data_IF_263082022213
#
_entry.id   IF_263082022213
#
_cell.length_a   1.000
_cell.length_b   1.000
_cell.length_c   1.000
_cell.angle_alpha   90.00
_cell.angle_beta   90.00
_cell.angle_gamma   90.00
#
_symmetry.space_group_name_H-M   'P 1'
#
loop_
_entity.id
_entity.type
_entity.pdbx_description
1 polymer ?
#
# COMPACT_ATOMS: atom_id res chain seq x y z
N UNK A 1 11.59 -18.19 1.43
CA UNK A 1 10.95 -18.57 0.41
C UNK A 1 10.03 -17.25 -0.26
N UNK A 2 9.34 -17.03 -1.46
CA UNK A 2 8.70 -15.35 -1.65
C UNK A 2 7.38 -15.64 -0.82
N UNK A 3 7.28 -14.67 -0.21
CA UNK A 3 5.58 -14.53 -0.17
C UNK A 3 4.76 -13.87 -1.45
N UNK A 4 4.17 -14.63 -1.54
CA UNK A 4 3.08 -14.70 -2.63
C UNK A 4 2.44 -13.37 -2.66
N UNK A 5 2.84 -12.65 -2.04
CA UNK A 5 2.04 -10.89 -2.16
C UNK A 5 3.13 -9.67 -2.72
N UNK A 6 4.40 -10.32 -2.72
CA UNK A 6 5.04 -9.38 -3.94
C UNK A 6 5.11 -9.28 -5.08
N UNK A 7 4.55 -10.26 -5.92
CA UNK A 7 4.65 -10.55 -7.36
C UNK A 7 3.14 -11.25 -7.78
N UNK A 8 2.09 -11.48 -7.51
CA UNK A 8 0.87 -11.31 -7.60
C UNK A 8 -0.51 -10.37 -7.27
N UNK A 9 -0.43 -10.12 -6.28
CA UNK A 9 -0.83 -9.07 -5.49
C UNK A 9 -0.97 -7.49 -6.32
N UNK A 10 0.02 -7.46 -6.34
CA UNK A 10 0.28 -5.79 -6.93
C UNK A 10 0.40 -6.02 -9.36
N UNK A 11 0.18 -7.09 -9.35
CA UNK A 11 0.15 -7.02 -10.78
C UNK A 11 -1.38 -7.02 -11.60
N UNK A 12 -1.86 -6.73 -10.93
CA UNK A 12 -3.74 -6.91 -11.95
C UNK A 12 -3.76 -5.67 -12.93
N UNK A 13 -2.75 -5.88 -13.98
CA UNK A 13 -3.01 -4.76 -14.69
C UNK A 13 -1.19 -4.54 -15.20
N UNK A 14 -0.62 -5.28 -16.65
CA UNK A 14 0.61 -5.31 -16.85
C UNK A 14 0.68 -3.51 -17.11
N UNK A 15 0.02 -2.94 -16.95
CA UNK A 15 -0.43 -1.89 -16.85
C UNK A 15 0.17 0.04 -15.98
N UNK A 16 -0.16 -0.73 -14.70
CA UNK A 16 0.20 0.50 -13.54
C UNK A 16 0.95 -0.61 -12.14
N UNK A 17 1.80 -0.06 -11.35
CA UNK A 17 2.58 -0.81 -10.43
C UNK A 17 2.55 0.37 -9.20
N UNK A 18 1.82 0.05 -8.22
CA UNK A 18 1.78 1.12 -7.31
C UNK A 18 2.94 0.00 -6.32
N UNK A 19 3.90 0.96 -5.29
CA UNK A 19 4.80 0.19 -4.57
C UNK A 19 4.34 1.04 -3.30
N UNK A 20 4.09 0.29 -2.31
CA UNK A 20 4.05 0.36 -0.80
C UNK A 20 5.10 1.55 -0.13
N UNK A 21 4.37 2.06 0.43
CA UNK A 21 5.24 3.48 1.13
C UNK A 21 6.54 4.24 0.49
N UNK A 22 6.85 3.59 -0.34
CA UNK A 22 8.05 4.26 -1.45
C UNK A 22 7.41 5.00 -2.42
N UNK A 23 5.94 5.00 -2.33
CA UNK A 23 4.35 6.00 -3.21
C UNK A 23 5.21 5.70 -4.50
N UNK A 24 5.72 5.44 -4.90
CA UNK A 24 5.94 4.83 -6.46
C UNK A 24 4.97 4.44 -7.04
N UNK A 25 4.36 5.38 -7.69
CA UNK A 25 3.17 4.58 -8.87
C UNK A 25 3.64 4.84 -10.23
N UNK A 26 3.85 3.27 -11.21
CA UNK A 26 4.19 3.38 -12.38
C UNK A 26 3.16 3.06 -12.79
N UNK A 27 3.27 4.12 -14.31
CA UNK A 27 1.68 3.52 -15.27
C UNK A 27 2.77 3.56 -17.09
N UNK A 28 2.29 2.17 -17.38
CA UNK A 28 2.66 1.81 -18.49
C UNK A 28 1.99 2.58 -19.27
N UNK A 29 2.62 3.30 -20.48
CA UNK A 29 2.77 4.42 -22.36
C UNK A 29 1.71 3.98 -22.62
N UNK A 30 0.49 2.62 -22.51
CA UNK A 30 -0.72 2.50 -22.76
C UNK A 30 -2.03 3.19 -22.53
N UNK A 31 -1.43 3.68 -21.20
CA UNK A 31 -2.42 4.13 -20.14
C UNK A 31 -2.17 5.66 -19.50
N UNK A 32 -1.93 6.25 -20.30
CA UNK A 32 -1.89 7.45 -20.02
C UNK A 32 -3.31 8.55 -20.23
N UNK A 33 -3.38 8.97 -19.76
CA UNK A 33 -4.45 10.03 -19.17
C UNK A 33 -4.76 10.89 -20.39
N UNK A 34 -4.03 11.28 -21.06
CA UNK A 34 -3.73 12.50 -21.54
C UNK A 34 -2.64 11.93 -23.16
N UNK A 35 -2.11 11.86 -23.52
CA UNK A 35 -1.50 11.19 -24.70
C UNK A 35 -1.33 11.88 -25.71
N UNK A 36 0.07 12.63 -25.78
CA UNK A 36 0.41 13.19 -26.77
C UNK A 36 -0.10 13.31 -28.09
N UNK A 37 -0.44 12.35 -28.73
CA UNK A 37 -0.72 12.08 -30.14
C UNK A 37 -2.36 12.37 -30.13
N UNK A 38 -3.27 12.40 -28.77
CA UNK A 38 -4.55 12.75 -29.06
C UNK A 38 -5.40 14.26 -29.27
N UNK A 39 -5.61 14.74 -29.96
CA UNK A 39 -5.69 15.92 -30.39
C UNK A 39 -7.14 16.16 -29.16
N UNK A 40 -6.93 16.86 -28.63
CA UNK A 40 -7.83 16.39 -27.08
C UNK A 40 -8.50 18.22 -26.83
N UNK A 41 -9.52 18.30 -27.69
CA UNK A 41 -10.50 18.94 -27.77
C UNK A 41 -11.87 18.03 -27.23
N UNK A 42 -12.20 16.66 -28.14
CA UNK A 42 -13.05 15.89 -27.92
C UNK A 42 -13.00 14.44 -27.46
N UNK A 43 -11.47 13.43 -27.36
CA UNK A 43 -11.69 12.11 -26.99
C UNK A 43 -10.64 12.02 -25.87
N UNK A 44 -12.31 11.59 -24.97
CA UNK A 44 -11.81 11.87 -23.67
C UNK A 44 -10.85 10.18 -23.40
N UNK A 45 -9.95 10.27 -22.61
CA UNK A 45 -9.19 8.99 -22.32
C UNK A 45 -10.18 7.80 -21.81
N UNK A 46 -9.66 6.36 -22.18
CA UNK A 46 -10.29 5.53 -22.46
C UNK A 46 -11.02 5.41 -20.89
N UNK A 47 -12.14 5.07 -20.96
CA UNK A 47 -12.51 4.58 -19.30
C UNK A 47 -11.88 3.54 -18.62
N UNK A 48 -11.42 2.68 -19.17
CA UNK A 48 -10.13 2.23 -18.67
C UNK A 48 -9.10 2.50 -18.03
N UNK A 49 -8.70 3.37 -18.78
CA UNK A 49 -7.33 3.78 -18.33
C UNK A 49 -7.83 5.07 -17.05
N UNK A 50 -9.02 5.67 -17.09
CA UNK A 50 -9.40 6.38 -16.11
C UNK A 50 -9.04 5.98 -14.29
N UNK A 51 -10.14 4.30 -14.91
CA UNK A 51 -10.46 3.12 -14.01
C UNK A 51 -9.06 2.36 -13.27
N UNK A 52 -7.94 2.34 -14.31
CA UNK A 52 -6.86 2.07 -13.60
C UNK A 52 -6.04 3.21 -12.91
N UNK A 53 -6.42 4.02 -13.27
CA UNK A 53 -5.13 5.67 -12.50
C UNK A 53 -6.68 5.66 -11.33
N UNK A 54 -7.39 5.30 -11.41
CA UNK A 54 -8.31 5.41 -9.82
C UNK A 54 -7.62 4.50 -8.79
N UNK A 55 -7.68 3.42 -9.50
CA UNK A 55 -7.15 2.01 -8.95
C UNK A 55 -5.88 2.27 -7.98
N UNK A 56 -5.05 2.09 -8.94
CA UNK A 56 -3.78 3.10 -8.18
C UNK A 56 -3.65 3.88 -7.29
N UNK A 57 -4.45 4.69 -7.70
CA UNK A 57 -4.77 5.69 -6.58
C UNK A 57 -5.29 5.66 -5.34
N UNK A 58 -6.35 4.60 -5.45
CA UNK A 58 -7.06 3.98 -3.74
C UNK A 58 -5.73 3.67 -3.03
N UNK A 59 -5.12 2.65 -3.71
CA UNK A 59 -3.26 2.50 -2.69
C UNK A 59 -2.59 3.33 -2.51
N UNK A 60 -2.13 4.53 -3.24
CA UNK A 60 -2.14 5.77 -2.90
C UNK A 60 -2.30 6.06 -1.25
N UNK A 61 -4.27 6.72 -1.80
CA UNK A 61 -4.67 7.15 -0.67
C UNK A 61 -4.54 6.44 0.73
N UNK A 62 -4.72 5.16 0.71
CA UNK A 62 -5.50 4.03 1.77
C UNK A 62 -3.51 4.14 2.85
N UNK A 63 -2.52 3.92 1.87
CA UNK A 63 -1.63 3.81 2.24
C UNK A 63 -1.13 5.20 3.17
N UNK A 64 -1.55 6.38 3.17
CA UNK A 64 -0.96 7.95 3.45
C UNK A 64 -2.40 7.97 4.53
N UNK A 65 -3.69 7.60 5.02
CA UNK A 65 -4.54 7.87 5.27
C UNK A 65 -5.83 7.44 6.38
N UNK A 66 -5.11 5.68 6.19
CA UNK A 66 -5.43 4.82 6.88
C UNK A 66 -4.82 4.30 7.95
N UNK A 67 -5.25 3.88 9.41
CA UNK A 67 -4.72 3.68 10.02
C UNK A 67 -3.52 2.37 9.78
N UNK A 68 -4.31 1.14 9.15
CA UNK A 68 -3.51 0.37 8.60
C UNK A 68 -2.55 0.67 7.68
N UNK A 69 -2.71 1.19 6.79
CA UNK A 69 -1.55 2.15 5.85
C UNK A 69 -0.36 2.62 6.35
N UNK A 70 -1.09 3.73 7.75
CA UNK A 70 0.44 4.63 8.61
C UNK A 70 1.15 3.88 9.33
N UNK A 71 0.75 2.46 10.09
CA UNK A 71 0.76 1.71 10.41
C UNK A 71 1.45 0.92 9.97
N UNK A 72 1.10 0.43 8.62
CA UNK A 72 2.82 -0.54 8.10
C UNK A 72 3.93 0.41 7.75
N UNK A 73 3.70 1.50 7.35
CA UNK A 73 4.54 2.55 7.43
C UNK A 73 5.51 2.67 8.49
N UNK A 74 4.98 3.07 9.74
CA UNK A 74 5.34 2.80 10.85
C UNK A 74 6.44 1.78 10.79
N UNK A 75 6.02 0.68 11.14
CA UNK A 75 7.03 -0.99 11.03
C UNK A 75 7.61 -0.89 10.25
N UNK A 76 7.73 -0.63 9.16
CA UNK A 76 8.66 -0.73 7.91
C UNK A 76 9.85 0.06 8.37
N UNK A 77 9.71 1.25 8.94
CA UNK A 77 10.46 2.31 9.13
C UNK A 77 11.48 2.42 10.84
N UNK A 78 10.47 1.86 11.52
CA UNK A 78 11.35 0.88 12.51
C UNK A 78 12.21 0.14 11.92
N UNK A 79 12.14 -0.98 10.64
CA UNK A 79 13.26 -1.82 10.73
C UNK A 79 14.00 -1.32 9.61
N UNK A 80 14.13 0.41 9.48
CA UNK A 80 15.58 0.61 8.78
C UNK A 80 16.78 0.31 9.66
N UNK A 81 16.51 0.95 11.21
CA UNK A 81 17.69 0.69 12.20
C UNK A 81 18.34 -0.47 12.36
N UNK A 82 17.37 -1.57 12.72
CA UNK A 82 17.71 -3.26 12.83
C UNK A 82 18.20 -3.15 11.89
N UNK A 83 17.95 -3.57 10.82
CA UNK A 83 18.64 -3.37 8.63
C UNK A 83 20.02 -3.02 8.71
N UNK A 84 19.95 -1.77 9.46
CA UNK A 84 21.39 -0.94 8.94
C UNK A 84 22.18 -1.76 10.02
N UNK A 85 22.08 -1.94 11.62
CA UNK A 85 23.01 -2.77 12.39
C UNK A 85 23.43 -4.03 11.79
N UNK A 86 22.65 -4.97 11.58
CA UNK A 86 22.74 -6.11 10.77
C UNK A 86 23.51 -5.79 9.52
N UNK A 87 23.22 -4.98 8.68
CA UNK A 87 24.40 -4.55 7.49
C UNK A 87 26.23 -4.79 8.02
N UNK A 88 26.52 -3.94 9.24
CA UNK A 88 27.51 -3.32 9.98
C UNK A 88 28.14 -4.66 10.41
N UNK A 89 27.06 -5.27 11.28
CA UNK A 89 27.67 -6.32 12.23
C UNK A 89 26.64 -7.30 12.41
N UNK A 90 26.63 -8.46 11.42
CA UNK A 90 25.76 -9.49 11.32
C UNK A 90 25.42 -10.67 12.48
N UNK A 91 25.93 -10.24 13.42
CA UNK A 91 25.86 -11.03 14.79
C UNK A 91 24.84 -10.04 15.65
N UNK A 92 24.29 -8.66 15.61
CA UNK A 92 24.20 -7.75 15.87
C UNK A 92 22.12 -8.11 15.83
N UNK A 93 22.02 -8.44 14.56
CA UNK A 93 20.42 -8.72 14.00
C UNK A 93 19.87 -10.41 14.08
N UNK A 94 20.97 -11.03 14.92
CA UNK A 94 21.30 -12.45 15.11
C UNK A 94 20.36 -12.87 16.91
N UNK A 95 20.89 -12.28 17.70
CA UNK A 95 20.48 -12.19 18.97
C UNK A 95 18.93 -12.22 19.53
N UNK A 96 18.18 -13.65 18.52
CA UNK A 96 16.96 -14.44 18.96
C UNK A 96 16.29 -13.91 20.84
N UNK A 97 17.32 -13.78 21.54
CA UNK A 97 16.69 -14.02 22.95
C UNK A 97 17.33 -12.73 23.60
N UNK A 98 17.72 -11.09 23.15
CA UNK A 98 17.76 -10.21 23.60
C UNK A 98 16.21 -9.04 23.64
N UNK A 99 16.74 -7.80 24.40
CA UNK A 99 15.54 -6.96 23.74
C UNK A 99 15.04 -6.57 22.62
N UNK A 100 16.17 -6.53 21.81
CA UNK A 100 15.85 -6.13 20.24
C UNK A 100 14.96 -7.47 19.67
N UNK A 101 15.49 -8.30 19.53
CA UNK A 101 14.99 -9.68 19.10
C UNK A 101 13.68 -9.78 19.49
N UNK A 102 12.92 -9.18 20.92
CA UNK A 102 11.63 -9.13 20.95
C UNK A 102 10.73 -8.17 20.16
N UNK A 103 11.75 -7.08 20.71
CA UNK A 103 11.17 -5.79 19.76
C UNK A 103 10.94 -5.83 18.18
N UNK A 104 11.93 -6.35 17.81
CA UNK A 104 11.62 -6.91 16.08
C UNK A 104 10.94 -8.06 15.88
N UNK A 105 10.86 -8.98 16.59
CA UNK A 105 9.92 -9.82 16.33
C UNK A 105 7.87 -8.87 16.58
N UNK A 106 8.08 -8.04 17.33
CA UNK A 106 6.88 -7.43 17.40
C UNK A 106 6.45 -6.53 16.48
N UNK A 107 7.37 -5.77 16.01
CA UNK A 107 7.40 -4.44 14.52
C UNK A 107 7.05 -6.25 13.25
N UNK A 108 7.69 -7.42 13.33
CA UNK A 108 7.20 -8.29 11.78
C UNK A 108 5.67 -9.04 12.42
N UNK A 109 5.37 -8.97 13.93
CA UNK A 109 3.88 -9.56 14.21
C UNK A 109 3.11 -8.34 13.69
N UNK A 110 2.82 -7.27 14.03
CA UNK A 110 2.20 -6.14 13.88
C UNK A 110 2.53 -5.70 12.31
N UNK A 111 2.75 -5.81 11.36
CA UNK A 111 3.12 -5.47 10.09
C UNK A 111 2.67 -6.92 9.50
N UNK A 112 2.56 -8.13 10.18
CA UNK A 112 2.06 -9.19 9.82
C UNK A 112 0.26 -9.25 9.80
N UNK A 113 -0.15 -8.61 11.24
CA UNK A 113 -1.43 -8.22 11.26
C UNK A 113 -2.24 -7.56 10.69
N UNK A 114 -1.28 -6.29 10.30
CA UNK A 114 -1.63 -4.76 9.39
C UNK A 114 -1.67 -4.95 8.16
N UNK A 115 -1.10 -5.80 7.52
CA UNK A 115 -0.86 -6.28 6.21
C UNK A 115 -1.89 -7.29 5.99
N UNK A 116 -2.17 -8.24 6.66
CA UNK A 116 -2.90 -9.33 6.56
C UNK A 116 -1.82 -10.66 5.82
N UNK A 117 -2.15 -11.78 5.88
CA UNK A 117 -1.49 -12.77 5.13
C UNK A 117 -2.86 -14.00 4.57
N UNK A 118 -1.75 -14.86 3.48
CA UNK A 118 -2.18 -15.97 3.40
C UNK A 118 -1.29 -17.15 3.47
N UNK A 119 -1.82 -17.97 3.76
CA UNK A 119 -0.98 -19.47 3.91
C UNK A 119 -1.43 -20.38 3.22
N UNK A 120 -0.35 -21.71 3.04
CA UNK A 120 -1.24 -22.77 1.97
C UNK A 120 -1.16 -22.69 0.73
N UNK A 121 -1.15 -21.19 -0.12
CA UNK A 121 -1.14 -21.17 -1.72
C UNK A 121 -0.03 -21.41 -1.58
N UNK A 122 0.43 -22.50 -2.87
CA UNK A 122 1.80 -22.81 -3.64
C UNK A 122 2.63 -21.78 -3.79
N UNK A 123 4.05 -21.91 -3.84
CA UNK A 123 4.47 -20.66 -4.43
C UNK A 123 4.61 -20.67 -6.14
N UNK A 124 4.43 -19.12 -6.39
CA UNK A 124 4.49 -19.03 -7.90
C UNK A 124 2.63 -19.66 -8.57
N UNK A 125 2.31 -19.85 -8.24
CA UNK A 125 0.56 -20.49 -8.59
C UNK A 125 0.05 -19.48 -9.17
N UNK A 126 -0.74 -19.77 -10.00
CA UNK A 126 -1.56 -19.18 -11.38
C UNK A 126 -2.58 -19.44 -11.24
N UNK A 127 -3.41 -18.39 -10.93
CA UNK A 127 -4.39 -18.49 -10.33
C UNK A 127 -5.60 -18.76 -12.12
N UNK A 128 -6.28 -20.10 -11.88
CA UNK A 128 -7.21 -19.81 -12.75
C UNK A 128 -8.58 -19.43 -12.48
N UNK A 129 -9.70 -19.65 -13.60
CA UNK A 129 -10.70 -18.92 -13.15
C UNK A 129 -11.29 -19.29 -12.20
N UNK A 130 -11.97 -18.32 -11.63
CA UNK A 130 -12.67 -19.06 -10.17
C UNK A 130 -14.28 -19.29 -10.28
N UNK A 131 -14.36 -20.16 -10.24
CA UNK A 131 -16.28 -19.92 -10.40
C UNK A 131 -17.21 -19.80 -9.07
N UNK A 132 -16.58 -20.02 -8.15
CA UNK A 132 -17.17 -19.80 -6.64
C UNK A 132 -16.01 -19.74 -5.54
N UNK A 133 -16.16 -19.32 -4.36
CA UNK A 133 -15.75 -19.24 -3.40
C UNK A 133 -16.38 -19.74 -1.99
N UNK A 134 -16.00 -20.50 -1.19
CA UNK A 134 -16.32 -21.09 -0.18
C UNK A 134 -15.34 -20.71 1.10
N UNK A 135 -16.41 -20.04 1.72
CA UNK A 135 -15.65 -19.54 3.29
C UNK A 135 -15.76 -20.32 4.62
N UNK A 136 -15.19 -20.66 5.12
CA UNK A 136 -15.41 -21.37 6.58
C UNK A 136 -16.19 -19.86 7.66
N UNK A 137 -16.92 -20.44 8.77
CA UNK A 137 -17.11 -20.03 9.99
C UNK A 137 -15.60 -19.48 10.84
N UNK A 138 -16.25 -18.12 11.30
CA UNK A 138 -14.80 -17.82 12.12
C UNK A 138 -14.80 -18.54 13.18
N UNK A 139 -13.40 -19.33 13.69
CA UNK A 139 -12.93 -20.25 14.51
C UNK A 139 -13.51 -19.81 16.28
N UNK A 140 -14.06 -20.38 16.38
CA UNK A 140 -14.48 -19.70 18.15
C UNK A 140 -13.64 -19.70 18.82
N UNK A 141 -12.02 -20.15 18.59
CA UNK A 141 -11.50 -19.75 19.20
C UNK A 141 -10.71 -18.66 18.96
N UNK A 142 -10.99 -17.54 17.90
CA UNK A 142 -9.84 -16.95 17.64
C UNK A 142 -10.62 -15.67 18.02
N UNK A 143 -11.64 -15.57 19.18
CA UNK A 143 -12.23 -14.62 19.29
C UNK A 143 -13.53 -14.52 19.30
N UNK A 144 -14.70 -14.30 20.32
CA UNK A 144 -15.97 -14.36 19.91
C UNK A 144 -16.12 -12.59 18.84
N UNK A 145 -15.99 -12.73 17.90
CA UNK A 145 -16.81 -11.40 17.24
C UNK A 145 -18.08 -11.71 17.47
N UNK A 146 -18.52 -10.28 17.49
CA UNK A 146 -18.69 -8.94 17.41
C UNK A 146 -18.00 -8.37 18.82
N UNK A 147 -16.72 -7.91 18.79
CA UNK A 147 -16.14 -7.48 20.30
C UNK A 147 -16.84 -5.43 19.89
N UNK A 148 -17.28 -5.09 20.99
CA UNK A 148 -17.48 -3.24 20.58
C UNK A 148 -16.48 -2.46 20.59
N UNK A 149 -15.09 -3.25 21.45
CA UNK A 149 -13.70 -2.62 21.49
C UNK A 149 -12.76 -3.72 20.20
N UNK A 150 -12.27 -2.93 19.35
CA UNK A 150 -11.56 -3.70 18.84
C UNK A 150 -9.88 -3.14 19.25
N UNK A 151 -9.19 -4.55 19.42
CA UNK A 151 -7.77 -4.60 19.70
C UNK A 151 -7.25 -4.71 18.79
N UNK A 152 -5.58 -3.70 18.56
CA UNK A 152 -4.87 -4.29 17.61
C UNK A 152 -4.32 -5.62 17.50
N UNK A 153 -4.11 -5.91 19.12
CA UNK A 153 -3.93 -7.73 19.25
C UNK A 153 -4.63 -8.73 18.50
N UNK A 154 -5.83 -8.18 17.81
CA UNK A 154 -6.62 -9.29 17.64
C UNK A 154 -6.16 -9.55 16.21
N UNK A 155 -6.55 -10.76 15.74
CA UNK A 155 -6.99 -10.87 14.11
C UNK A 155 -8.00 -12.09 13.94
N UNK A 156 -8.60 -12.33 12.74
CA UNK A 156 -9.47 -13.13 12.41
C UNK A 156 -8.92 -13.85 10.75
N UNK A 157 -8.72 -15.12 10.98
CA UNK A 157 -8.76 -15.69 9.89
C UNK A 157 -9.99 -17.12 9.18
N UNK A 158 -10.07 -16.81 7.72
CA UNK A 158 -10.62 -17.72 7.30
C UNK A 158 -9.77 -19.06 6.17
N UNK A 159 -10.55 -20.31 6.76
CA UNK A 159 -10.57 -21.14 5.13
C UNK A 159 -11.40 -20.97 4.48
N UNK A 160 -10.46 -20.78 3.33
CA UNK A 160 -10.97 -20.77 1.86
C UNK A 160 -10.92 -22.15 1.22
N UNK A 161 -11.63 -22.20 0.11
CA UNK A 161 -12.09 -23.09 -0.83
C UNK A 161 -12.45 -22.22 -2.51
N UNK A 162 -11.42 -22.24 -3.33
CA UNK A 162 -11.88 -21.54 -4.42
C UNK A 162 -11.87 -22.87 -5.04
N UNK A 163 -12.86 -22.81 -5.82
CA UNK A 163 -13.54 -23.89 -6.99
C UNK A 163 -12.93 -23.29 -8.06
N UNK A 164 -12.71 -23.94 -9.29
CA UNK A 164 -12.03 -23.22 -10.60
C UNK A 164 -13.41 -23.86 -11.86
N UNK A 165 -12.98 -23.31 -12.85
CA UNK A 165 -14.00 -24.35 -13.91
C UNK A 165 -14.35 -25.02 -14.54
N UNK A 166 -13.02 -26.39 -14.27
CA UNK A 166 -12.77 -27.47 -14.30
C UNK A 166 -12.96 -28.15 -13.27
N UNK A 167 -13.37 -27.84 -12.22
CA UNK A 167 -14.12 -28.66 -11.03
C UNK A 167 -12.71 -29.02 -9.61
N UNK A 168 -11.52 -28.56 -10.36
CA UNK A 168 -10.59 -28.64 -8.72
C UNK A 168 -10.68 -27.38 -8.54
N UNK A 169 -10.21 -27.95 -7.07
CA UNK A 169 -10.20 -26.89 -5.62
C UNK A 169 -9.04 -26.46 -4.95
N UNK A 170 -8.79 -25.48 -4.67
CA UNK A 170 -7.54 -24.86 -3.51
C UNK A 170 -8.14 -24.62 -2.80
N UNK A 171 -7.76 -25.10 -1.29
CA UNK A 171 -7.26 -24.74 -0.16
C UNK A 171 -6.28 -23.82 0.23
N UNK A 172 -6.59 -22.70 0.84
CA UNK A 172 -5.90 -21.87 1.48
C UNK A 172 -6.38 -21.02 3.00
N UNK A 173 -5.67 -20.83 3.42
CA UNK A 173 -6.03 -20.04 4.94
C UNK A 173 -5.65 -18.67 4.52
N UNK A 174 -6.74 -17.54 5.33
CA UNK A 174 -6.07 -16.39 4.99
C UNK A 174 -6.63 -15.17 5.81
N UNK A 175 -6.05 -14.07 6.20
CA UNK A 175 -6.23 -13.07 7.46
C UNK A 175 -6.39 -11.97 6.59
N UNK A 176 -7.55 -11.13 6.17
CA UNK A 176 -7.77 -10.02 5.44
C UNK A 176 -7.05 -8.60 6.46
N UNK A 177 -6.38 -7.56 5.52
CA UNK A 177 -5.68 -6.89 5.89
C UNK A 177 -5.51 -6.03 4.66
N UNK A 178 -4.54 -4.88 4.81
CA UNK A 178 -4.27 -3.77 4.39
C UNK A 178 -4.22 -4.46 2.89
N UNK A 179 -3.49 -5.20 2.18
CA UNK A 179 -3.41 -5.86 1.27
C UNK A 179 -4.64 -6.44 0.24
N UNK A 180 -5.40 -7.21 0.78
CA UNK A 180 -6.65 -7.58 1.07
C UNK A 180 -7.67 -6.98 0.66
N UNK A 181 -7.96 -5.57 1.76
CA UNK A 181 -8.91 -5.04 1.98
C UNK A 181 -8.62 -3.86 0.65
N UNK A 182 -7.72 -3.22 0.53
CA UNK A 182 -7.76 -1.90 -0.59
C UNK A 182 -7.77 -2.81 -2.00
N UNK A 183 -6.84 -3.65 -2.14
CA UNK A 183 -7.54 -4.45 -3.67
C UNK A 183 -8.77 -4.87 -3.84
N UNK A 184 -9.65 -5.51 -3.21
CA UNK A 184 -10.86 -5.33 -3.05
C UNK A 184 -12.03 -3.94 -3.17
N UNK A 185 -11.40 -2.81 -2.20
CA UNK A 185 -12.13 -1.64 -2.56
C UNK A 185 -11.79 -0.58 -3.48
N UNK A 186 -10.29 -0.93 -3.99
CA UNK A 186 -9.84 -0.43 -5.54
C UNK A 186 -10.58 -1.38 -6.98
N UNK A 187 -10.96 -2.42 -6.55
CA UNK A 187 -10.99 -2.87 -7.70
C UNK A 187 -13.10 -2.75 -7.21
N UNK A 188 -13.63 -2.90 -6.55
CA UNK A 188 -14.90 -2.29 -6.82
C UNK A 188 -15.35 -0.78 -7.21
N UNK A 189 -14.33 0.13 -7.19
CA UNK A 189 -14.19 1.44 -7.76
C UNK A 189 -13.99 1.13 -9.62
N UNK A 190 -12.39 0.74 -9.61
CA UNK A 190 -12.20 -0.06 -10.98
C UNK A 190 -13.81 -0.70 -12.11
N UNK A 191 -14.47 -1.60 -10.87
CA UNK A 191 -15.40 -1.96 -11.93
C UNK A 191 -16.50 -1.30 -11.84
N UNK A 192 -17.04 -0.20 -11.15
CA UNK A 192 -18.21 0.41 -10.97
C UNK A 192 -17.58 1.85 -12.02
N UNK A 193 -16.81 2.01 -12.39
CA UNK A 193 -15.97 3.25 -13.32
C UNK A 193 -16.36 2.85 -15.09
N UNK A 194 -15.77 1.08 -14.90
CA UNK A 194 -15.89 0.06 -16.11
C UNK A 194 -17.45 -0.16 -16.89
N UNK A 195 -18.08 -0.02 -15.66
CA UNK A 195 -19.51 -0.58 -15.84
C UNK A 195 -20.16 0.40 -16.23
N UNK A 196 -20.33 1.72 -15.58
CA UNK A 196 -20.37 3.19 -16.18
C UNK A 196 -20.28 3.71 -17.41
N UNK A 197 -19.43 2.77 -18.13
CA UNK A 197 -18.68 3.02 -19.46
C UNK A 197 -19.41 2.22 -19.92
N UNK A 198 -20.47 1.54 -19.81
CA UNK A 198 -21.12 0.16 -20.77
C UNK A 198 -20.14 -0.96 -20.89
N UNK A 199 -19.23 -1.42 -20.01
CA UNK A 199 -18.81 -2.50 -20.22
C UNK A 199 -18.99 -3.38 -19.36
N UNK A 200 -19.44 -4.62 -19.69
CA UNK A 200 -20.60 -5.59 -18.84
C UNK A 200 -20.05 -6.13 -17.56
N UNK A 201 -20.35 -6.52 -16.60
CA UNK A 201 -19.87 -7.14 -15.49
C UNK A 201 -19.34 -8.15 -15.60
N UNK A 202 -19.52 -9.41 -16.53
CA UNK A 202 -18.53 -10.27 -17.40
C UNK A 202 -17.22 -9.93 -17.59
N UNK A 203 -17.32 -8.91 -18.47
CA UNK A 203 -16.19 -8.62 -19.24
C UNK A 203 -15.28 -8.13 -17.95
N UNK A 204 -15.74 -7.24 -17.29
CA UNK A 204 -15.00 -6.68 -16.67
C UNK A 204 -14.15 -7.73 -15.37
N UNK A 205 -15.02 -9.00 -15.03
CA UNK A 205 -14.32 -9.61 -13.81
C UNK A 205 -13.87 -10.74 -14.59
N UNK A 206 -13.61 -11.05 -15.95
CA UNK A 206 -13.40 -12.00 -16.87
C UNK A 206 -11.59 -11.94 -16.97
N UNK A 207 -11.21 -10.20 -17.25
CA UNK A 207 -9.84 -9.45 -17.28
C UNK A 207 -9.62 -9.56 -15.96
N UNK A 208 -9.99 -9.93 -14.30
CA UNK A 208 -9.66 -9.51 -13.64
C UNK A 208 -8.90 -11.02 -12.54
N UNK A 209 -8.04 -11.02 -11.65
CA UNK A 209 -7.07 -11.89 -11.33
C UNK A 209 -8.30 -12.19 -10.19
N UNK A 210 -7.94 -13.75 -9.83
CA UNK A 210 -8.78 -14.45 -8.82
C UNK A 210 -8.94 -13.41 -7.48
N UNK A 211 -8.02 -13.78 -6.60
CA UNK A 211 -7.82 -13.14 -5.99
C UNK A 211 -6.32 -12.23 -5.82
N UNK A 212 -6.49 -11.18 -4.64
CA UNK A 212 -7.66 -11.10 -3.23
C UNK A 212 -9.09 -10.31 -4.28
N UNK A 213 -9.14 -9.70 -5.51
CA UNK A 213 -10.22 -9.12 -6.53
C UNK A 213 -11.02 -9.32 -6.25
N UNK A 214 -11.62 -10.74 -6.73
CA UNK A 214 -12.48 -11.78 -7.56
C UNK A 214 -13.11 -11.97 -5.69
N UNK A 215 -12.45 -12.40 -4.51
CA UNK A 215 -12.37 -12.82 -3.57
C UNK A 215 -13.18 -11.82 -2.30
N UNK A 216 -13.15 -10.52 -2.38
CA UNK A 216 -13.27 -9.55 -1.58
C UNK A 216 -14.82 -9.16 -1.28
N UNK A 217 -15.53 -9.10 -2.54
CA UNK A 217 -16.89 -9.07 -2.50
C UNK A 217 -17.84 -10.66 -2.22
N UNK A 218 -17.01 -11.83 -2.23
CA UNK A 218 -18.07 -13.18 -1.69
C UNK A 218 -17.33 -13.06 -0.65
N UNK A 219 -16.47 -12.80 -0.30
CA UNK A 219 -16.12 -12.73 2.00
C UNK A 219 -16.88 -11.59 2.67
N UNK A 220 -17.41 -10.53 1.66
CA UNK A 220 -18.60 -9.88 2.65
C UNK A 220 -19.94 -10.25 2.72
N UNK A 221 -20.13 -11.22 1.30
CA UNK A 221 -21.59 -11.61 1.54
C UNK A 221 -21.86 -12.44 1.81
N UNK A 222 -20.35 -13.48 2.14
CA UNK A 222 -20.49 -14.35 2.83
C UNK A 222 -20.68 -13.95 4.83
N UNK A 223 -20.07 -13.25 5.21
CA UNK A 223 -19.96 -12.50 6.59
C UNK A 223 -21.51 -12.15 6.84
N UNK A 224 -22.03 -11.19 5.78
CA UNK A 224 -22.89 -10.62 5.72
C UNK A 224 -24.87 -11.62 5.90
N UNK A 225 -24.57 -12.63 5.16
CA UNK A 225 -25.35 -13.50 4.68
C UNK A 225 -26.19 -13.46 3.66
N UNK A 226 -26.07 -12.27 2.90
CA UNK A 226 -26.52 -12.07 1.35
C UNK A 226 -25.84 -10.78 0.91
N UNK A 227 -26.64 -10.44 -0.33
CA UNK A 227 -25.89 -9.48 -1.27
C UNK A 227 -25.37 -8.43 -0.47
N UNK A 228 -24.52 -7.42 -0.94
CA UNK A 228 -23.45 -6.41 -0.25
C UNK A 228 -23.26 -5.51 -1.78
N UNK A 229 -24.24 -4.13 -1.47
CA UNK A 229 -23.88 -3.58 -2.62
C UNK A 229 -22.42 -2.60 -2.87
N UNK A 230 -21.76 -2.40 -3.72
CA UNK A 230 -20.71 -2.27 -4.06
C UNK A 230 -20.40 -0.68 -3.22
N UNK A 231 -21.17 0.40 -3.21
CA UNK A 231 -20.95 1.07 -2.40
C UNK A 231 -20.55 0.75 -0.56
N UNK A 232 -21.80 0.20 -0.28
CA UNK A 232 -21.16 -0.52 1.21
C UNK A 232 -20.37 -1.46 1.29
N UNK A 233 -20.15 -2.22 0.43
CA UNK A 233 -18.43 -2.94 0.38
C UNK A 233 -17.20 -1.88 0.93
N UNK A 234 -17.05 -1.04 -0.22
CA UNK A 234 -16.41 0.40 -0.18
C UNK A 234 -16.43 0.91 1.55
N UNK A 235 -17.30 1.05 2.16
CA UNK A 235 -17.70 1.56 3.17
C UNK A 235 -16.83 0.47 4.24
N UNK A 236 -17.46 -0.79 4.24
CA UNK A 236 -17.02 -1.48 5.18
C UNK A 236 -15.26 -2.07 5.47
N UNK A 237 -14.93 -2.11 3.85
CA UNK A 237 -13.92 -1.90 4.10
C UNK A 237 -12.79 -1.00 4.20
N UNK A 238 -13.23 0.49 4.20
CA UNK A 238 -12.50 1.73 4.34
C UNK A 238 -12.20 1.83 5.98
N UNK A 239 -13.99 0.94 6.21
CA UNK A 239 -14.23 1.37 7.75
C UNK A 239 -13.11 0.34 8.63
N UNK A 240 -13.22 -0.83 8.16
CA UNK A 240 -11.74 -1.74 8.95
C UNK A 240 -10.52 -0.97 8.70
N UNK A 241 -9.88 -0.72 7.54
CA UNK A 241 -8.74 -0.10 7.53
C UNK A 241 -8.59 1.13 8.38
N UNK A 242 -9.32 1.61 9.05
CA UNK A 242 -9.43 3.01 9.93
C UNK A 242 -9.20 2.25 11.38
N UNK A 243 -9.59 0.34 11.51
CA UNK A 243 -9.77 0.14 12.53
C UNK A 243 -8.61 -0.23 13.34
N UNK A 244 -7.87 -0.74 14.60
CA UNK A 244 -7.37 -1.29 15.03
C UNK A 244 -6.69 -2.38 14.33
N UNK A 245 -7.80 -3.36 14.10
CA UNK A 245 -7.26 -4.89 13.51
C UNK A 245 -8.42 -4.91 12.27
N UNK A 246 -7.56 -4.68 10.98
CA UNK A 246 -8.57 -5.07 10.07
C UNK A 246 -9.62 -6.23 9.89
N UNK A 247 -8.91 -6.72 9.87
CA UNK A 247 -9.54 -8.63 9.94
C UNK A 247 -11.28 -8.81 10.92
N UNK A 248 -10.88 -7.96 12.23
CA UNK A 248 -11.87 -8.09 12.92
C UNK A 248 -12.68 -7.08 12.64
N UNK A 249 -12.35 -5.89 12.64
CA UNK A 249 -13.47 -4.98 11.76
C UNK A 249 -14.02 -5.26 10.29
N UNK A 250 -13.35 -5.74 9.97
CA UNK A 250 -14.07 -6.16 8.84
C UNK A 250 -15.44 -7.05 9.04
N UNK A 251 -14.91 -8.20 9.82
CA UNK A 251 -15.68 -9.09 10.50
C UNK A 251 -17.24 -8.73 10.82
N UNK A 252 -16.46 -8.10 11.44
CA UNK A 252 -17.97 -7.54 12.90
C UNK A 252 -18.62 -6.65 11.79
N UNK A 253 -18.56 -6.28 11.11
CA UNK A 253 -18.64 -4.81 10.55
C UNK A 253 -20.19 -5.54 9.79
N UNK A 254 -19.44 -6.56 9.02
CA UNK A 254 -19.98 -7.12 7.69
C UNK A 254 -21.04 -8.24 8.21
N UNK A 255 -21.02 -8.85 9.59
CA UNK A 255 -21.99 -9.20 10.06
C UNK A 255 -23.01 -8.33 10.53
N UNK A 256 -22.93 -7.59 11.03
CA UNK A 256 -24.10 -6.49 11.40
C UNK A 256 -24.61 -5.63 10.51
N UNK A 257 -24.05 -5.03 9.57
CA UNK A 257 -24.41 -4.19 8.72
C UNK A 257 -26.28 -4.67 7.97
N UNK A 258 -26.49 -5.75 8.07
CA UNK A 258 -27.97 -6.08 7.70
C UNK A 258 -29.02 -6.38 8.71
N UNK A 259 -28.59 -5.75 10.16
CA UNK A 259 -29.13 -5.64 11.03
C UNK A 259 -30.27 -4.36 11.37
N UNK A 260 -31.41 -4.99 11.70
CA UNK A 260 -32.79 -3.90 11.55
C UNK A 260 -32.24 -3.08 12.48
N UNK A 261 -32.91 -1.74 12.29
CA UNK A 261 -32.95 -0.71 12.84
C UNK A 261 -33.73 -1.18 14.30
N UNK A 262 -33.30 -0.64 15.43
CA UNK A 262 -33.78 -0.83 16.63
C UNK A 262 -33.32 -2.12 17.68
N UNK A 263 -32.96 -3.32 16.73
CA UNK A 263 -31.81 -4.64 17.51
C UNK A 263 -30.85 -4.10 17.61
N UNK A 264 -30.07 -5.20 18.62
CA UNK A 264 -29.05 -5.34 19.20
C UNK A 264 -27.69 -5.02 18.03
N UNK A 265 -28.35 -5.60 17.36
CA UNK A 265 -27.09 -5.93 16.36
C UNK A 265 -26.39 -4.53 15.53
N UNK A 266 -27.84 -3.84 15.00
CA UNK A 266 -28.02 -2.12 14.67
C UNK A 266 -27.42 -1.01 15.91
N UNK A 267 -27.77 -1.52 16.98
CA UNK A 267 -26.86 -0.56 17.73
C UNK A 267 -25.09 -0.75 18.20
N UNK A 268 -25.21 -1.83 18.11
CA UNK A 268 -23.72 -3.08 18.02
C UNK A 268 -22.93 -2.72 17.00
N UNK A 269 -23.40 -2.24 15.30
CA UNK A 269 -22.91 -1.76 14.56
C UNK A 269 -22.46 -0.34 14.82
N UNK A 270 -23.33 0.94 15.25
CA UNK A 270 -22.93 2.02 15.49
C UNK A 270 -22.08 2.17 16.08
N UNK A 271 -22.51 1.13 17.26
CA UNK A 271 -21.21 1.57 18.43
C UNK A 271 -20.15 1.32 18.10
N UNK A 272 -19.82 0.27 16.93
CA UNK A 272 -18.05 -0.04 16.54
C UNK A 272 -17.76 0.83 15.64
N UNK A 273 -18.45 1.39 14.72
CA UNK A 273 -18.32 2.48 13.89
C UNK A 273 -17.56 3.78 14.58
N UNK A 274 -18.64 3.99 15.66
CA UNK A 274 -18.24 5.23 16.11
C UNK A 274 -16.92 5.01 16.90
N UNK A 275 -16.38 3.55 17.93
CA UNK A 275 -15.11 3.47 18.54
C UNK A 275 -14.14 3.58 16.89
N UNK A 276 -14.65 2.48 16.25
CA UNK A 276 -13.60 2.98 14.53
C UNK A 276 -12.81 4.60 14.70
N UNK A 277 -14.05 5.25 14.66
CA UNK A 277 -13.80 6.84 14.01
C UNK A 277 -13.00 7.33 14.90
N UNK A 278 -13.83 7.72 16.66
CA UNK A 278 -12.82 8.51 17.62
C UNK A 278 -11.81 7.79 17.61
N UNK A 279 -11.03 6.60 17.62
CA UNK A 279 -10.19 5.84 17.80
C UNK A 279 -9.04 6.35 16.76
N UNK A 280 -9.63 6.37 15.33
CA UNK A 280 -8.76 7.18 13.88
C UNK A 280 -8.18 8.41 14.40
N UNK A 281 -9.90 9.05 14.75
CA UNK A 281 -9.25 10.79 15.33
C UNK A 281 -7.80 10.78 16.25
N UNK A 282 -7.87 9.89 17.53
CA UNK A 282 -7.16 10.05 18.54
C UNK A 282 -5.90 9.51 17.55
N UNK A 283 -5.62 8.29 17.56
CA UNK A 283 -4.51 7.72 16.58
C UNK A 283 -3.76 8.80 15.65
N UNK A 284 -4.49 9.68 14.68
CA UNK A 284 -4.23 10.46 13.77
C UNK A 284 -3.70 11.62 14.62
N UNK A 285 -3.88 11.85 15.96
CA UNK A 285 -2.96 12.99 16.59
C UNK A 285 -1.75 12.77 17.05
N UNK A 286 -2.11 10.92 17.39
CA UNK A 286 -0.52 10.71 17.94
C UNK A 286 0.49 10.30 17.01
N UNK A 287 -0.30 9.82 15.78
CA UNK A 287 0.55 9.89 14.42
C UNK A 287 1.36 11.03 14.20
N UNK A 288 0.84 11.78 14.06
CA UNK A 288 1.57 13.57 14.09
C UNK A 288 2.23 13.87 15.18
N UNK A 289 2.29 13.77 16.18
CA UNK A 289 2.54 14.05 17.66
C UNK A 289 4.05 13.14 18.05
N UNK A 290 3.93 12.00 17.57
CA UNK A 290 4.81 11.15 17.56
C UNK A 290 5.36 10.59 16.69
N UNK A 291 4.89 9.62 15.75
CA UNK A 291 5.34 8.75 14.99
C UNK A 291 6.12 9.76 13.99
N UNK A 292 5.75 10.78 13.35
CA UNK A 292 6.20 11.75 12.60
C UNK A 292 7.99 12.51 13.24
N UNK A 293 7.71 13.05 14.43
CA UNK A 293 9.06 13.32 15.34
C UNK A 293 10.04 12.15 15.13
N UNK A 294 9.34 10.76 15.43
CA UNK A 294 10.16 9.29 15.54
C UNK A 294 10.97 9.43 13.90
N UNK A 295 10.10 9.01 12.95
CA UNK A 295 10.65 9.29 11.95
C UNK A 295 11.63 10.10 11.80
N UNK A 296 11.60 11.49 11.86
CA UNK A 296 12.67 12.52 11.75
C UNK A 296 13.91 11.99 12.59
N UNK A 297 13.95 11.23 13.50
CA UNK A 297 15.10 10.38 14.37
C UNK A 297 15.76 9.36 13.80
N UNK A 298 14.54 8.35 13.10
CA UNK A 298 15.13 7.57 12.46
C UNK A 298 16.60 8.05 11.03
N UNK A 299 16.11 9.14 10.42
CA UNK A 299 17.11 9.83 9.49
C UNK A 299 17.69 11.11 9.66
N UNK A 300 18.45 11.03 11.23
CA UNK A 300 18.66 12.61 11.96
C UNK A 300 20.02 12.40 11.15
N UNK A 301 20.88 11.17 10.86
CA UNK A 301 22.30 11.14 10.12
C UNK A 301 22.31 11.26 8.62
N UNK A 302 21.33 11.99 8.11
CA UNK A 302 21.28 12.12 6.90
C UNK A 302 20.37 13.44 6.31
N UNK A 303 20.98 14.17 5.68
CA UNK A 303 20.31 15.62 5.43
C UNK A 303 19.07 15.39 4.35
N UNK A 304 19.70 14.44 3.65
CA UNK A 304 19.46 14.48 2.47
C UNK A 304 17.24 13.31 2.62
N UNK A 305 17.70 12.87 3.43
CA UNK A 305 16.56 12.14 3.96
C UNK A 305 15.38 12.56 4.80
N UNK A 306 16.14 13.59 5.83
CA UNK A 306 15.75 14.38 6.63
C UNK A 306 14.60 15.28 5.49
N UNK A 307 15.26 15.92 4.76
CA UNK A 307 14.36 16.69 3.76
C UNK A 307 13.69 16.15 2.44
N UNK A 308 13.75 14.79 2.30
CA UNK A 308 13.01 14.14 1.67
C UNK A 308 11.53 13.80 2.56
N UNK A 309 11.88 13.68 4.35
CA UNK A 309 10.68 13.30 4.93
C UNK A 309 9.98 14.33 5.27
N UNK A 310 10.58 15.93 4.87
CA UNK A 310 9.64 17.23 5.12
C UNK A 310 8.08 16.96 3.89
N UNK A 311 8.74 16.33 2.23
CA UNK A 311 7.89 15.91 2.04
C UNK A 311 6.42 15.12 1.59
N UNK A 312 7.13 13.84 2.47
CA UNK A 312 6.30 12.98 3.22
C UNK A 312 5.47 13.60 4.17
N UNK A 313 5.81 14.09 4.81
CA UNK A 313 5.28 14.95 6.19
C UNK A 313 4.12 15.50 5.33
N UNK A 314 4.51 16.68 4.80
CA UNK A 314 2.98 17.36 4.77
C UNK A 314 1.77 16.40 3.66
N UNK A 315 2.74 15.85 2.65
CA UNK A 315 1.35 14.39 2.09
C UNK A 315 0.92 13.76 3.19
N UNK A 316 1.10 13.53 4.74
CA UNK A 316 0.72 12.38 5.46
C UNK A 316 -0.39 13.37 6.29
N UNK A 317 0.13 14.75 6.78
CA UNK A 317 -0.54 15.68 7.27
C UNK A 317 -2.15 16.21 6.82
N UNK A 318 -1.58 16.25 5.60
CA UNK A 318 -2.41 16.46 4.37
C UNK A 318 -3.81 15.48 4.48
N UNK A 319 -3.12 14.13 4.13
CA UNK A 319 -4.28 12.77 3.95
C UNK A 319 -4.46 12.70 5.34
N UNK A 320 -4.24 12.62 6.69
CA UNK A 320 -4.77 12.52 7.86
C UNK A 320 -6.00 14.02 7.83
N UNK A 321 -5.91 14.82 7.39
CA UNK A 321 -6.74 16.33 7.76
C UNK A 321 -7.84 16.26 6.56
N UNK A 322 -7.45 15.57 5.43
CA UNK A 322 -8.28 15.31 4.50
C UNK A 322 -9.38 13.91 5.16
N UNK A 323 -9.09 13.20 5.70
CA UNK A 323 -9.99 11.83 6.36
C UNK A 323 -10.37 12.33 7.43
N UNK A 324 -9.59 13.55 8.48
CA UNK A 324 -11.66 13.66 9.53
C UNK A 324 -12.42 14.80 8.52
N UNK A 325 -11.88 15.18 8.16
CA UNK A 325 -13.10 16.03 7.77
C UNK A 325 -13.81 15.46 6.78
N UNK A 326 -13.47 14.53 6.01
CA UNK A 326 -14.79 13.19 5.31
C UNK A 326 -13.78 11.82 5.52
N UNK A 327 -14.16 11.42 6.16
CA UNK A 327 -13.71 9.74 6.70
C UNK A 327 -14.17 8.74 5.47
N UNK A 328 -14.78 8.66 4.53
CA UNK A 328 -15.08 8.20 3.59
C UNK A 328 -14.20 8.83 2.03
N UNK A 329 -13.53 8.64 2.23
CA UNK A 329 -12.83 9.44 0.88
C UNK A 329 -13.01 8.63 -0.64
N UNK A 330 -12.53 7.34 -0.58
CA UNK A 330 -13.55 6.45 -1.58
C UNK A 330 -14.54 6.85 -2.54
N UNK A 331 -15.50 6.87 -1.73
CA UNK A 331 -16.87 7.15 -1.92
C UNK A 331 -17.29 8.25 -2.96
N UNK A 332 -15.96 9.69 -3.21
CA UNK A 332 -15.23 9.98 -3.88
C UNK A 332 -15.53 9.80 -5.48
N UNK A 333 -15.22 8.59 -5.71
CA UNK A 333 -14.87 7.94 -6.87
C UNK A 333 -15.94 7.18 -7.66
N UNK A 334 -17.45 6.88 -6.77
CA UNK A 334 -18.64 6.31 -7.08
C UNK A 334 -19.65 7.17 -7.45
N UNK A 335 -19.37 8.54 -7.32
CA UNK A 335 -20.69 9.48 -7.25
C UNK A 335 -20.86 9.43 -8.86
N UNK A 336 -20.43 10.47 -9.26
CA UNK A 336 -20.47 10.50 -10.78
C UNK A 336 -19.79 9.75 -11.83
N UNK A 337 -20.20 10.21 -12.92
CA UNK A 337 -19.28 9.42 -14.45
C UNK A 337 -18.03 9.69 -13.95
N UNK A 338 -16.97 8.97 -14.34
CA UNK A 338 -15.32 9.01 -13.61
C UNK A 338 -14.87 9.84 -15.20
N UNK A 339 -14.58 10.96 -15.39
CA UNK A 339 -13.97 11.16 -16.36
C UNK A 339 -12.53 11.94 -16.38
N UNK A 340 -11.60 11.81 -17.17
CA UNK A 340 -10.00 12.43 -16.59
C UNK A 340 -9.99 13.93 -15.76
N UNK A 341 -11.28 14.42 -16.36
CA UNK A 341 -11.41 15.61 -15.67
C UNK A 341 -11.60 15.50 -14.03
N UNK A 342 -12.84 14.77 -14.05
CA UNK A 342 -13.22 14.53 -12.57
C UNK A 342 -12.18 13.51 -11.87
N UNK A 343 -11.92 12.55 -12.27
CA UNK A 343 -10.68 11.64 -11.56
C UNK A 343 -9.58 12.83 -11.21
N UNK A 344 -8.89 13.54 -11.86
CA UNK A 344 -7.83 14.57 -11.68
C UNK A 344 -8.37 15.70 -10.18
N UNK A 345 -9.57 16.33 -10.69
CA UNK A 345 -9.86 17.14 -9.67
C UNK A 345 -10.39 16.58 -8.18
N UNK A 346 -10.65 15.27 -8.46
CA UNK A 346 -10.59 14.49 -6.96
C UNK A 346 -9.56 14.21 -6.49
N UNK A 347 -8.37 13.66 -7.27
CA UNK A 347 -7.26 12.90 -6.59
C UNK A 347 -6.37 14.61 -6.21
N UNK A 348 -6.11 15.63 -6.78
CA UNK A 348 -5.03 16.52 -6.50
C UNK A 348 -6.20 17.60 -5.19
N UNK A 349 -7.47 17.17 -4.91
CA UNK A 349 -7.86 17.72 -3.59
C UNK A 349 -7.92 16.98 -2.56
N UNK A 350 -8.03 15.68 -2.55
CA UNK A 350 -8.01 14.57 -1.74
C UNK A 350 -6.50 14.71 -0.83
N UNK A 351 -5.38 13.99 -2.16
CA UNK A 351 -4.25 13.71 -1.82
C UNK A 351 -2.80 14.15 -3.06
N UNK A 352 -2.30 14.45 -3.29
CA UNK A 352 -1.03 15.13 -4.09
C UNK A 352 -0.54 13.37 -4.59
N UNK A 353 -0.13 13.47 -5.27
CA UNK A 353 0.76 11.93 -5.96
C UNK A 353 2.13 12.48 -6.91
N UNK A 354 3.11 11.40 -6.78
CA UNK A 354 3.64 11.83 -8.10
C UNK A 354 3.36 10.38 -9.23
N UNK A 355 3.35 10.38 -10.29
CA UNK A 355 3.04 9.70 -11.21
C UNK A 355 4.40 9.90 -12.02
N UNK A 356 5.26 8.24 -12.21
CA UNK A 356 5.75 7.90 -13.19
C UNK A 356 5.14 7.24 -14.54
N UNK A 357 5.01 8.14 -15.34
CA UNK A 357 3.89 7.63 -16.74
C UNK A 357 5.49 7.14 -17.75
N UNK A 358 5.10 6.10 -18.38
CA UNK A 358 5.74 5.95 -19.11
C UNK A 358 5.52 6.24 -20.53
N UNK A 359 6.62 6.55 -21.55
CA UNK A 359 5.82 7.08 -23.03
C UNK A 359 5.98 6.21 -23.87
N UNK A 360 5.70 6.21 -25.21
CA UNK A 360 6.04 5.57 -25.85
C UNK A 360 7.52 5.23 -25.96
N UNK A 361 8.23 4.70 -26.59
CA UNK A 361 9.71 4.63 -26.78
C UNK A 361 10.57 4.54 -25.66
N UNK A 362 9.89 3.83 -24.84
CA UNK A 362 10.64 3.60 -22.88
C UNK A 362 11.24 5.08 -22.57
N UNK A 363 10.89 6.03 -22.81
CA UNK A 363 11.07 6.96 -21.70
C UNK A 363 9.72 7.33 -20.79
N UNK A 364 10.41 8.02 -19.51
CA UNK A 364 9.75 7.91 -18.26
C UNK A 364 9.26 9.10 -18.42
N UNK A 365 8.01 10.02 -17.94
CA UNK A 365 7.79 11.09 -17.41
C UNK A 365 7.38 11.09 -15.86
N UNK A 366 8.31 11.98 -14.84
CA UNK A 366 8.02 11.82 -13.98
C UNK A 366 7.14 13.28 -13.03
N UNK A 367 5.72 13.17 -13.04
CA UNK A 367 5.33 14.56 -12.82
C UNK A 367 4.52 14.37 -10.97
N UNK A 368 4.23 15.97 -10.53
CA UNK A 368 3.51 16.37 -9.37
C UNK A 368 2.23 16.43 -9.89
N UNK A 369 1.31 15.47 -9.41
CA UNK A 369 -0.52 15.37 -9.45
C UNK A 369 -0.71 16.21 -8.52
N UNK A 370 -1.65 17.44 -8.71
CA UNK A 370 -2.35 18.10 -7.00
C UNK A 370 -2.60 19.48 -7.56
N UNK A 371 -2.91 20.42 -6.16
CA UNK A 371 -3.26 21.42 -5.69
C UNK A 371 -2.14 22.74 -5.77
N UNK A 372 -1.90 23.78 -6.41
CA UNK A 372 -1.18 24.86 -6.43
C UNK A 372 -0.62 24.91 -4.69
N UNK A 373 0.58 25.50 -4.06
CA UNK A 373 0.77 25.88 -3.31
C UNK A 373 1.07 24.80 -1.97
N UNK A 374 1.12 23.44 -2.90
CA UNK A 374 1.29 21.99 -2.15
C UNK A 374 2.46 21.28 -2.17
N UNK A 375 2.93 20.93 -2.38
CA UNK A 375 3.79 19.50 -2.41
C UNK A 375 4.35 19.69 -3.51
N UNK A 376 3.47 19.78 -4.75
CA UNK A 376 3.67 19.76 -6.51
C UNK A 376 4.14 20.93 -6.87
N UNK A 377 4.32 22.19 -5.91
CA UNK A 377 5.06 23.43 -6.17
C UNK A 377 5.63 23.84 -4.86
N UNK A 378 6.67 22.85 -4.34
CA UNK A 378 7.53 22.94 -3.65
C UNK A 378 9.28 22.89 -4.77
N UNK A 379 10.13 23.19 -3.96
CA UNK A 379 11.49 23.29 -5.07
C UNK A 379 12.06 21.96 -5.84
N UNK A 380 12.37 21.96 -6.91
CA UNK A 380 13.47 20.64 -7.27
C UNK A 380 13.99 19.78 -6.41
N UNK A 381 14.90 21.12 -5.31
CA UNK A 381 15.92 20.36 -4.47
C UNK A 381 14.91 19.30 -3.24
N UNK A 382 13.94 19.76 -3.30
CA UNK A 382 13.05 19.16 -2.35
C UNK A 382 11.84 17.42 -2.78
N UNK A 383 12.31 17.70 -3.98
CA UNK A 383 11.35 16.73 -4.99
C UNK A 383 12.75 15.60 -5.20
N UNK A 384 13.91 16.31 -5.68
CA UNK A 384 15.13 15.22 -5.16
C UNK A 384 14.99 14.65 -3.99
N UNK A 385 15.46 15.56 -3.15
CA UNK A 385 15.44 14.67 -1.71
C UNK A 385 14.24 13.78 -1.47
N UNK A 386 12.77 13.96 -2.06
CA UNK A 386 11.88 12.98 -1.83
C UNK A 386 12.04 11.83 -2.69
N UNK A 387 12.60 11.87 -3.82
CA UNK A 387 12.95 10.82 -4.95
C UNK A 387 14.17 9.63 -4.05
N UNK A 388 15.12 10.69 -3.56
CA UNK A 388 16.11 9.77 -2.67
C UNK A 388 15.76 9.04 -1.48
N UNK A 389 14.84 9.93 -0.31
CA UNK A 389 14.02 9.07 0.45
C UNK A 389 13.44 7.75 -0.36
N UNK A 390 12.39 8.01 -1.50
CA UNK A 390 11.50 6.99 -2.13
C UNK A 390 12.53 5.99 -2.28
N UNK A 391 13.63 6.18 -2.92
CA UNK A 391 14.96 4.60 -2.96
C UNK A 391 15.27 4.26 -1.70
N UNK A 392 15.59 4.86 -0.60
CA UNK A 392 15.68 4.57 0.56
C UNK A 392 14.92 3.50 0.98
N UNK A 393 13.36 4.09 0.82
CA UNK A 393 12.60 2.74 1.31
C UNK A 393 12.31 1.76 0.60
N UNK A 394 12.72 1.79 -0.46
CA UNK A 394 12.61 0.63 -1.71
C UNK A 394 13.87 -0.46 -1.21
N UNK A 395 14.94 0.24 -0.66
CA UNK A 395 15.69 -0.42 -1.04
C UNK A 395 15.85 -1.08 0.50
N UNK A 396 15.18 -1.01 1.35
CA UNK A 396 14.91 -1.23 3.01
C UNK A 396 13.93 -2.52 2.64
N UNK A 397 12.81 -2.24 1.66
CA UNK A 397 11.73 -2.91 1.12
C UNK A 397 12.29 -4.78 1.02
N UNK A 398 13.48 -4.40 -0.15
CA UNK A 398 14.23 -5.05 -0.61
C UNK A 398 14.67 -6.32 0.27
N UNK A 399 15.26 -6.22 1.64
CA UNK A 399 15.40 -6.82 2.64
C UNK A 399 14.05 -7.75 3.61
N UNK A 400 12.95 -7.28 3.14
CA UNK A 400 11.83 -7.44 4.25
C UNK A 400 11.44 -9.01 3.80
N UNK A 401 11.30 -9.85 4.68
CA UNK A 401 10.47 -11.05 4.76
C UNK A 401 9.06 -10.83 6.09
N UNK A 402 8.56 -12.12 5.63
CA UNK A 402 7.63 -11.99 6.51
C UNK A 402 7.73 -11.76 7.88
N UNK A 403 8.70 -12.31 8.52
CA UNK A 403 9.06 -12.67 10.33
C UNK A 403 10.87 -12.16 10.31
N UNK A 404 11.60 -11.82 9.07
CA UNK A 404 12.94 -11.43 9.51
C UNK A 404 13.05 -10.17 8.33
N UNK A 405 14.50 -9.99 8.27
CA UNK A 405 15.40 -9.59 7.69
C UNK A 405 16.53 -10.23 7.02
N UNK A 406 16.24 -9.89 5.60
CA UNK A 406 16.67 -10.81 5.13
C UNK A 406 18.23 -10.49 4.07
N UNK A 407 19.98 -10.44 4.92
CA UNK A 407 20.78 -9.25 4.54
C UNK A 407 21.87 -10.32 3.98
N UNK A 408 21.54 -11.76 3.90
CA UNK A 408 22.85 -12.66 3.41
C UNK A 408 22.71 -13.16 1.88
N UNK A 409 20.95 -13.23 1.84
CA UNK A 409 21.00 -13.94 0.56
C UNK A 409 20.74 -13.31 -0.96
N UNK A 410 21.16 -12.69 -2.05
CA UNK A 410 21.64 -11.92 -2.83
C UNK A 410 20.02 -11.68 -2.82
N UNK A 411 20.58 -10.01 -2.84
CA UNK A 411 18.59 -9.35 -3.56
C UNK A 411 18.56 -9.96 -4.53
N UNK A 412 16.58 -9.91 -4.67
CA UNK A 412 16.04 -10.38 -5.75
C UNK A 412 16.11 -9.27 -6.66
N UNK A 413 16.60 -9.73 -8.48
CA UNK A 413 16.13 -8.74 -9.17
C UNK A 413 15.00 -7.77 -9.88
N UNK A 414 15.34 -6.64 -9.63
CA UNK A 414 13.97 -5.56 -9.51
C UNK A 414 14.77 -4.71 -10.20
N UNK A 415 13.52 -3.62 -11.27
CA UNK A 415 14.13 -2.69 -11.88
C UNK A 415 13.71 -1.40 -10.99
N UNK A 416 14.87 -0.47 -11.55
CA UNK A 416 15.02 1.26 -10.86
C UNK A 416 13.50 1.25 -11.49
N UNK A 417 13.09 2.06 -10.38
CA UNK A 417 11.74 2.89 -10.86
C UNK A 417 11.99 4.10 -11.63
N UNK A 418 13.35 4.63 -11.33
CA UNK A 418 13.20 5.91 -12.05
C UNK A 418 13.71 5.64 -13.48
N UNK A 419 14.26 4.04 -14.10
CA UNK A 419 14.88 3.72 -15.48
C UNK A 419 13.76 4.18 -16.86
N UNK A 420 14.08 4.89 -17.67
CA UNK A 420 13.65 5.47 -18.81
C UNK A 420 13.52 6.84 -18.13
N UNK A 421 13.54 7.59 -17.07
CA UNK A 421 13.21 8.97 -17.41
C UNK A 421 15.02 9.41 -16.05
N UNK A 422 15.91 8.82 -15.92
CA UNK A 422 16.86 8.89 -15.25
C UNK A 422 18.15 9.34 -16.39
N UNK A 423 19.06 10.52 -16.36
CA UNK A 423 19.88 10.80 -16.92
C UNK A 423 20.97 9.72 -16.94
N UNK A 424 21.17 9.30 -15.72
CA UNK A 424 22.42 9.00 -15.21
C UNK A 424 22.29 7.10 -15.96
N UNK A 425 21.00 6.70 -16.36
CA UNK A 425 20.77 5.21 -16.92
C UNK A 425 21.89 5.35 -18.58
N UNK A 426 21.21 6.56 -19.10
CA UNK A 426 21.82 6.78 -20.19
C UNK A 426 22.86 6.85 -20.90
N UNK A 427 23.60 7.59 -19.62
CA UNK A 427 24.81 8.00 -19.84
C UNK A 427 26.17 6.98 -18.87
N UNK A 428 25.76 6.34 -18.07
CA UNK A 428 26.72 5.32 -17.63
C UNK A 428 26.62 4.24 -18.06
N UNK A 429 25.84 3.63 -19.29
CA UNK A 429 26.39 2.58 -20.08
C UNK A 429 26.13 1.23 -19.49
N UNK A 430 25.34 1.24 -18.35
CA UNK A 430 25.21 -0.22 -17.47
C UNK A 430 23.53 -0.07 -17.46
N UNK A 431 22.47 -0.05 -18.72
CA UNK A 431 21.10 -0.23 -18.47
C UNK A 431 20.64 -1.56 -17.83
N UNK A 432 21.61 -2.46 -17.64
CA UNK A 432 21.01 -3.76 -17.11
C UNK A 432 21.45 -3.56 -15.37
N UNK A 433 21.94 -2.99 -14.95
CA UNK A 433 22.27 -2.70 -13.41
C UNK A 433 21.00 -1.98 -12.87
N UNK A 434 20.53 -0.89 -13.49
CA UNK A 434 19.54 -0.13 -13.43
C UNK A 434 17.85 -1.16 -14.36
N UNK A 435 18.31 -2.34 -14.51
CA UNK A 435 16.56 -3.23 -14.66
C UNK A 435 16.45 -4.18 -13.49
N UNK A 436 17.90 -4.54 -13.16
CA UNK A 436 17.81 -5.93 -11.90
C UNK A 436 18.52 -5.44 -11.01
N UNK A 437 19.80 -4.85 -11.05
CA UNK A 437 20.15 -4.45 -9.32
C UNK A 437 20.78 -2.74 -9.42
N UNK A 438 19.65 -2.33 -8.88
CA UNK A 438 19.93 -1.01 -9.18
C UNK A 438 20.88 -0.35 -7.95
N UNK A 439 20.86 -1.17 -7.05
CA UNK A 439 21.51 -1.09 -5.72
C UNK A 439 22.98 -1.00 -6.14
N UNK A 440 23.46 -1.59 -7.42
CA UNK A 440 24.81 -1.88 -7.34
C UNK A 440 25.39 -0.70 -8.69
N UNK A 441 24.17 0.09 -8.32
CA UNK A 441 24.09 1.61 -9.70
C UNK A 441 25.66 2.24 -9.28
N UNK A 442 26.57 2.98 -10.02
CA UNK A 442 27.60 3.82 -9.72
C UNK A 442 27.32 5.20 -8.99
N UNK A 443 27.53 5.71 -8.00
CA UNK A 443 26.94 6.67 -7.06
C UNK A 443 27.17 7.75 -8.48
N UNK A 444 28.53 8.30 -8.97
CA UNK A 444 28.58 9.22 -9.85
C UNK A 444 29.03 8.68 -11.09
N UNK A 445 28.27 8.89 -12.27
CA UNK A 445 28.21 8.59 -13.69
C UNK A 445 29.54 9.45 -14.55
N UNK A 446 30.06 8.89 -15.13
CA UNK A 446 31.28 9.30 -15.93
C UNK A 446 31.01 11.62 -15.90
N UNK A 447 30.06 11.96 -16.11
CA UNK A 447 29.70 13.55 -16.19
C UNK A 447 29.57 13.66 -14.77
N UNK A 448 29.35 13.82 -13.41
CA UNK A 448 29.33 13.88 -12.29
C UNK A 448 28.22 13.62 -11.78
N UNK A 449 26.93 13.37 -13.09
CA UNK A 449 25.61 12.90 -12.81
C UNK A 449 25.54 11.51 -10.90
N UNK A 450 24.45 12.30 -10.41
CA UNK A 450 24.62 11.03 -9.13
C UNK A 450 23.46 10.36 -9.48
N UNK A 451 23.71 8.93 -9.20
CA UNK A 451 22.33 8.15 -9.38
C UNK A 451 21.22 8.90 -8.49
N UNK A 452 20.16 8.68 -8.35
CA UNK A 452 19.12 9.13 -7.16
C UNK A 452 18.99 8.10 -6.63
N UNK A 453 18.71 6.69 -7.14
CA UNK A 453 19.21 5.47 -6.36
C UNK A 453 19.78 5.46 -5.69
N UNK A 454 21.00 5.22 -6.05
CA UNK A 454 22.35 5.03 -5.64
C UNK A 454 22.79 5.79 -4.27
N UNK A 455 22.25 7.07 -4.15
CA UNK A 455 22.29 8.46 -3.46
C UNK A 455 20.78 7.83 -2.13
N UNK A 456 19.97 7.32 -2.59
CA UNK A 456 19.00 6.29 -1.14
C UNK A 456 19.84 5.41 -0.68
N UNK A 457 20.76 4.22 -1.84
CA UNK A 457 21.51 3.74 -0.65
C UNK A 457 22.13 3.91 0.42
N UNK A 458 22.84 5.41 -0.35
CA UNK A 458 24.20 5.87 0.11
C UNK A 458 23.69 6.80 1.59
N UNK A 459 22.60 7.19 1.33
CA UNK A 459 22.43 7.88 2.17
C UNK A 459 21.54 6.78 3.49
N UNK A 460 20.59 5.83 3.14
CA UNK A 460 20.70 4.79 3.85
C UNK A 460 22.07 4.18 4.80
N UNK A 461 22.86 4.42 3.79
CA UNK A 461 24.17 4.08 5.17
C UNK A 461 24.98 5.09 5.77
N UNK A 462 24.33 6.02 5.87
CA UNK A 462 25.00 7.25 6.22
C UNK A 462 24.26 7.21 7.55
N UNK A 463 23.17 6.65 7.72
CA UNK A 463 22.17 6.67 9.20
C UNK A 463 23.28 5.91 9.70
N UNK A 464 23.23 6.86 11.47
CA UNK A 464 23.55 6.55 12.37
C UNK A 464 23.33 5.04 12.80
N UNK A 465 24.37 3.87 13.23
CA UNK A 465 23.68 2.61 13.79
C UNK A 465 23.43 3.07 15.23
N UNK A 466 22.54 2.51 15.89
CA UNK A 466 22.10 2.88 17.12
C UNK A 466 23.71 2.61 17.74
N UNK A 467 24.00 3.81 18.71
CA UNK A 467 24.70 3.50 19.58
C UNK A 467 24.94 2.87 20.89
N UNK A 468 25.60 1.76 21.43
CA UNK A 468 24.67 1.40 22.58
C UNK A 468 24.85 2.12 23.97
N UNK A 469 24.96 3.38 23.94
CA UNK A 469 24.94 4.65 24.68
C UNK A 469 23.87 4.96 24.26
N UNK A 470 23.24 4.97 23.65
CA UNK A 470 22.04 6.08 23.02
C UNK A 470 20.62 5.06 23.10
N UNK A 471 20.57 4.18 23.99
CA UNK A 471 19.23 3.93 24.15
C UNK A 471 18.21 4.78 24.61
N UNK A 472 17.48 5.77 23.54
CA UNK A 472 16.77 6.83 23.83
C UNK A 472 15.53 6.02 24.19
N UNK A 473 14.92 5.87 24.99
CA UNK A 473 13.77 5.14 25.64
C UNK A 473 12.84 5.68 24.77
N UNK A 474 12.83 6.86 24.02
CA UNK A 474 11.40 7.01 23.40
C UNK A 474 11.52 6.61 21.57
N UNK A 475 12.99 5.84 21.58
CA UNK A 475 12.23 5.00 20.33
C UNK A 475 11.99 3.92 20.91
N UNK A 476 11.31 2.78 20.38
CA UNK A 476 10.67 1.38 21.21
C UNK A 476 12.07 0.63 20.16
N UNK A 477 13.26 0.51 20.36
CA UNK A 477 14.38 -0.30 20.29
C UNK A 477 14.83 -0.50 21.44
#
# INVERSE_FOLDING_TARGET
MPSFHEEEVLRSGTAGVFRLHSLILNIESLNELSPEWANLDDESALPLVVALHAHEYIHYLHNLTTRAGLGCLTDILLLVLPLRAQKVDDNTGSDTHGTQGVQLRATFDSLRRLKGYVKHIPPKYQWRRVTRWEFSPVNPGQLRVPAVVIDHEQQVEFDVTAIFDDGDELQFTFSPGLEFITEGIAYEIDRDIRMRAGVSRFGVDTNTPAFPYLAFGPLLEFLAGGEVPADQRVILGTLALLAPSPSVALTSLSELQGCEEGTSGAILFTAIVNDILNGFSNYSELFRDWHIPMFYKIFAGSEILSKGMQVYEKLMLKGLSSRRQRQLLELAFLREPMTVKNFNNIAANLLERVVFQRKLGAELEIRWEGAKGSVVTMSADMHEAFAVLQSCIHYVQQHLKDTHLETQAPLRPTQCPFSGACTVEHRAGNPEICRSTPWEAKNIGEDGAICTYQAGVDAFRSILAPQPALQDDSLPF
#
